data_IF_037414832572
#
_entry.id   IF_037414832572
#
_cell.length_a   1.000
_cell.length_b   1.000
_cell.length_c   1.000
_cell.angle_alpha   90.00
_cell.angle_beta   90.00
_cell.angle_gamma   90.00
#
_symmetry.space_group_name_H-M   'P 1'
#
loop_
_entity.id
_entity.type
_entity.pdbx_description
1 polymer ?
#
# COMPACT_ATOMS: atom_id res chain seq x y z
N UNK A 1 -10.46 -13.74 19.84
CA UNK A 1 -9.90 -14.45 18.99
C UNK A 1 -8.70 -13.41 18.23
N UNK A 2 -7.58 -13.95 18.53
CA UNK A 2 -6.39 -12.97 18.08
C UNK A 2 -6.70 -13.60 16.28
N UNK A 3 -5.73 -12.42 15.59
CA UNK A 3 -5.29 -12.45 14.47
C UNK A 3 -3.38 -12.69 14.05
N UNK A 4 -3.25 -13.55 13.18
CA UNK A 4 -2.32 -13.93 13.12
C UNK A 4 -1.70 -13.89 11.81
N UNK A 5 0.11 -13.50 11.42
CA UNK A 5 0.32 -13.41 9.90
C UNK A 5 0.87 -14.45 9.36
N UNK A 6 0.40 -15.54 8.72
CA UNK A 6 0.95 -16.49 7.51
C UNK A 6 1.94 -15.63 6.91
N UNK A 7 3.40 -16.07 7.12
CA UNK A 7 4.53 -15.60 6.66
C UNK A 7 4.92 -16.62 5.31
N UNK A 8 4.11 -18.05 4.96
CA UNK A 8 4.49 -18.95 4.20
C UNK A 8 3.68 -18.49 3.40
N UNK A 9 2.26 -18.23 3.65
CA UNK A 9 1.68 -18.00 2.73
C UNK A 9 1.67 -16.58 2.12
N UNK A 10 2.28 -15.46 2.76
CA UNK A 10 2.63 -14.21 2.01
C UNK A 10 3.65 -14.44 1.04
N UNK A 11 4.44 -15.34 1.63
CA UNK A 11 5.68 -16.03 0.37
C UNK A 11 4.76 -16.17 -0.91
N UNK A 12 3.94 -17.41 -0.72
CA UNK A 12 3.70 -18.13 -1.85
C UNK A 12 2.62 -16.87 -2.54
N UNK A 13 2.09 -16.05 -1.84
CA UNK A 13 1.04 -15.44 -2.73
C UNK A 13 2.08 -14.14 -3.52
N UNK A 14 3.11 -14.18 -3.00
CA UNK A 14 4.25 -12.92 -3.54
C UNK A 14 4.59 -13.19 -4.89
N UNK A 15 5.07 -15.15 -5.01
CA UNK A 15 5.17 -15.85 -5.85
C UNK A 15 4.51 -15.65 -6.94
N UNK A 16 3.17 -15.55 -6.94
CA UNK A 16 2.09 -15.63 -7.60
C UNK A 16 1.67 -13.69 -7.99
N UNK A 17 2.13 -12.65 -7.87
CA UNK A 17 2.07 -11.92 -7.55
C UNK A 17 2.60 -11.18 -9.34
N UNK A 18 2.01 -10.41 -10.06
CA UNK A 18 2.89 -10.27 -11.45
C UNK A 18 3.39 -8.63 -10.98
N UNK A 19 4.58 -9.11 -10.12
CA UNK A 19 5.70 -8.35 -10.00
C UNK A 19 7.01 -7.65 -10.75
N UNK A 20 7.30 -8.36 -12.38
CA UNK A 20 8.41 -8.38 -13.25
C UNK A 20 9.13 -7.24 -12.49
N UNK A 21 10.69 -7.84 -11.71
CA UNK A 21 11.62 -6.98 -11.58
C UNK A 21 11.77 -5.85 -12.51
N UNK A 22 11.60 -5.96 -13.38
CA UNK A 22 11.87 -4.70 -14.51
C UNK A 22 10.89 -3.58 -15.34
N UNK A 23 9.70 -3.22 -14.66
CA UNK A 23 9.41 -2.35 -14.74
C UNK A 23 7.40 -1.72 -14.64
N UNK A 24 6.97 -2.90 -14.82
CA UNK A 24 5.20 -2.63 -14.69
C UNK A 24 4.62 -3.69 -13.98
N UNK A 25 4.57 -3.62 -12.62
CA UNK A 25 3.38 -4.32 -12.16
C UNK A 25 2.00 -3.47 -11.86
N UNK A 26 1.28 -4.12 -12.75
CA UNK A 26 -0.41 -3.54 -13.13
C UNK A 26 -0.59 -2.28 -12.07
N UNK A 27 -0.31 -2.35 -11.24
CA UNK A 27 -0.34 -1.37 -10.21
C UNK A 27 0.39 0.10 -10.29
N UNK A 28 1.37 -0.32 -10.82
CA UNK A 28 2.47 0.82 -11.19
C UNK A 28 2.05 1.30 -12.67
N UNK A 29 1.84 0.86 -13.81
CA UNK A 29 1.07 0.43 -14.91
C UNK A 29 0.02 1.77 -14.97
N UNK A 30 -0.75 1.31 -14.05
CA UNK A 30 -2.01 2.13 -14.44
C UNK A 30 -2.41 3.20 -13.20
N UNK A 31 -0.89 3.14 -12.28
CA UNK A 31 -1.12 4.77 -11.71
C UNK A 31 -0.29 5.99 -12.68
N UNK A 32 0.58 5.27 -13.28
CA UNK A 32 1.31 5.88 -14.62
C UNK A 32 0.07 6.70 -15.70
N UNK A 33 -0.20 5.54 -15.90
CA UNK A 33 -0.75 5.46 -17.47
C UNK A 33 -2.68 6.99 -16.65
N UNK A 34 -2.81 6.66 -15.59
CA UNK A 34 -3.85 8.27 -14.73
C UNK A 34 -3.31 9.15 -14.85
N UNK A 35 -2.41 9.13 -14.01
CA UNK A 35 -1.30 10.46 -13.98
C UNK A 35 -1.11 10.83 -15.08
N UNK A 36 -0.50 9.99 -15.66
CA UNK A 36 0.07 10.64 -17.30
C UNK A 36 -1.20 11.50 -18.18
N UNK A 37 -2.29 10.97 -18.53
CA UNK A 37 -3.63 10.76 -18.95
C UNK A 37 -4.71 12.02 -18.71
N UNK A 38 -4.50 12.17 -17.12
CA UNK A 38 -5.51 12.80 -16.90
C UNK A 38 -4.33 14.79 -16.32
N UNK A 39 -3.61 14.05 -15.93
CA UNK A 39 -2.60 15.00 -15.52
C UNK A 39 -1.21 15.71 -16.18
N UNK A 40 -1.33 14.79 -16.82
CA UNK A 40 0.07 15.11 -17.82
C UNK A 40 1.65 14.76 -16.48
N UNK A 41 1.69 13.98 -15.86
CA UNK A 41 2.52 14.20 -15.26
C UNK A 41 3.42 12.91 -15.50
N UNK A 42 4.47 12.76 -15.87
CA UNK A 42 5.75 11.70 -16.02
C UNK A 42 6.67 11.22 -15.33
N UNK A 43 7.23 10.10 -15.67
CA UNK A 43 8.23 10.25 -14.63
C UNK A 43 9.37 11.12 -14.80
N UNK A 44 9.77 11.80 -15.98
CA UNK A 44 11.13 12.40 -15.90
C UNK A 44 10.73 13.75 -15.63
N UNK A 45 9.41 14.39 -15.04
CA UNK A 45 8.67 15.45 -14.68
C UNK A 45 8.16 16.01 -13.27
N UNK A 46 8.64 14.41 -12.66
CA UNK A 46 7.98 13.81 -11.22
C UNK A 46 9.01 14.97 -10.21
N UNK A 47 9.98 15.32 -10.53
CA UNK A 47 10.44 16.27 -9.90
C UNK A 47 10.18 17.18 -9.35
N UNK A 48 9.55 18.11 -10.58
CA UNK A 48 8.79 19.73 -10.43
C UNK A 48 7.03 19.34 -10.35
N UNK A 49 6.57 17.84 -10.61
CA UNK A 49 4.88 17.75 -9.86
C UNK A 49 5.24 17.42 -8.49
N UNK A 50 5.85 16.71 -7.27
CA UNK A 50 5.72 16.64 -6.53
C UNK A 50 4.51 17.33 -5.67
N UNK A 51 4.50 18.66 -5.56
CA UNK A 51 3.45 19.03 -5.09
C UNK A 51 1.78 18.79 -5.57
N UNK A 52 1.85 18.52 -6.81
CA UNK A 52 0.71 17.98 -7.50
C UNK A 52 0.32 16.65 -7.46
N UNK A 53 1.19 15.66 -6.80
CA UNK A 53 1.21 14.38 -7.07
C UNK A 53 0.32 14.20 -5.26
N UNK A 54 1.14 15.01 -4.44
CA UNK A 54 0.46 14.95 -2.94
C UNK A 54 -0.55 15.71 -2.65
N UNK A 55 -0.89 17.01 -3.56
CA UNK A 55 -2.26 17.62 -4.04
C UNK A 55 -3.16 16.17 -4.14
N UNK A 56 -3.39 15.61 -5.12
CA UNK A 56 -3.83 14.29 -6.17
C UNK A 56 -4.06 13.64 -4.75
N UNK A 57 -2.54 13.01 -3.99
CA UNK A 57 -2.67 11.48 -3.27
C UNK A 57 -3.87 12.53 -1.79
N UNK A 58 -4.00 13.16 -1.08
CA UNK A 58 -4.86 13.85 -0.07
C UNK A 58 -5.79 14.43 -0.57
N UNK A 59 -6.09 14.10 -1.49
CA UNK A 59 -7.79 14.58 -2.13
C UNK A 59 -8.37 13.55 -1.78
N UNK A 60 -8.08 12.22 -1.90
CA UNK A 60 -8.59 11.30 -2.14
C UNK A 60 -9.01 11.24 -0.35
N UNK A 61 -8.50 11.70 0.37
CA UNK A 61 -8.97 11.81 1.96
C UNK A 61 -10.42 12.78 1.93
N UNK A 62 -10.68 13.44 0.65
CA UNK A 62 -11.42 15.01 1.08
C UNK A 62 -12.93 14.82 1.72
N UNK A 63 -13.45 13.18 1.29
CA UNK A 63 -14.47 12.93 1.40
C UNK A 63 -14.53 12.08 2.97
N UNK A 64 -13.40 11.87 3.70
CA UNK A 64 -13.68 11.73 5.19
C UNK A 64 -13.13 12.93 6.16
N UNK A 65 -12.21 13.73 5.65
CA UNK A 65 -11.40 15.17 6.66
C UNK A 65 -12.13 16.33 6.63
N UNK A 66 -12.84 16.30 4.82
CA UNK A 66 -13.40 17.27 4.09
C UNK A 66 -12.39 18.22 3.94
N UNK A 67 -12.96 19.31 2.98
CA UNK A 67 -11.84 20.03 2.65
C UNK A 67 -10.86 21.12 2.95
N UNK A 68 -11.21 21.72 3.69
CA UNK A 68 -10.50 22.36 4.17
C UNK A 68 -9.16 21.91 5.45
N UNK A 69 -9.71 20.90 5.88
CA UNK A 69 -8.52 20.21 6.40
C UNK A 69 -7.43 19.51 5.13
N UNK A 70 -8.39 19.17 4.14
CA UNK A 70 -7.37 19.17 3.06
C UNK A 70 -6.07 20.06 2.50
N UNK A 71 -6.81 21.16 2.45
CA UNK A 71 -6.05 22.59 2.02
C UNK A 71 -4.66 22.85 3.15
N UNK A 72 -5.24 22.44 4.32
CA UNK A 72 -4.36 23.12 5.48
C UNK A 72 -3.39 21.43 5.33
N UNK A 73 -3.67 20.62 5.00
CA UNK A 73 -2.44 19.79 4.78
C UNK A 73 -1.46 19.78 2.86
N UNK A 74 -2.54 20.72 2.03
CA UNK A 74 -1.55 20.71 0.97
C UNK A 74 -0.97 21.89 0.87
N UNK A 75 -0.87 23.20 1.97
CA UNK A 75 -0.55 24.33 2.50
C UNK A 75 1.01 24.08 3.14
N UNK A 76 0.76 22.80 3.77
CA UNK A 76 1.80 22.66 5.28
C UNK A 76 3.07 21.44 4.40
N UNK A 77 2.64 20.83 2.92
CA UNK A 77 3.91 20.41 2.58
C UNK A 77 4.39 20.53 1.96
N UNK A 78 5.89 20.80 2.32
CA UNK A 78 6.97 21.37 1.27
C UNK A 78 7.74 20.00 0.86
N UNK A 79 7.79 20.90 -0.58
CA UNK A 79 8.09 19.76 -2.02
C UNK A 79 9.60 19.93 -2.04
N UNK A 80 10.46 21.19 -1.78
CA UNK A 80 11.51 21.44 -1.78
C UNK A 80 12.20 20.83 -0.02
N UNK A 81 11.84 20.58 0.76
CA UNK A 81 11.84 19.84 1.99
C UNK A 81 12.43 18.24 1.32
N UNK A 82 11.42 17.89 0.79
CA UNK A 82 11.51 16.44 0.21
C UNK A 82 12.22 16.45 -0.83
N UNK A 83 12.43 16.93 -1.50
CA UNK A 83 13.26 17.38 -3.15
C UNK A 83 14.79 16.70 -2.26
N UNK A 84 14.90 17.41 -1.23
CA UNK A 84 16.37 17.90 -1.01
C UNK A 84 16.40 16.69 0.23
N UNK A 85 15.78 15.82 0.57
CA UNK A 85 15.73 14.44 1.29
C UNK A 85 17.03 13.61 1.13
N UNK A 86 17.67 13.18 2.16
CA UNK A 86 18.81 12.35 1.27
C UNK A 86 18.32 10.73 1.29
N UNK A 87 17.25 10.67 2.97
CA UNK A 87 17.15 9.43 2.44
C UNK A 87 15.55 9.27 2.83
N UNK A 88 15.25 7.96 2.65
CA UNK A 88 13.96 7.78 2.50
C UNK A 88 12.99 8.29 3.82
N UNK A 89 13.75 7.72 4.86
CA UNK A 89 13.59 7.90 6.53
C UNK A 89 12.95 9.54 6.44
N UNK A 90 13.58 10.21 6.46
CA UNK A 90 13.48 11.91 6.16
C UNK A 90 12.23 12.24 5.46
N UNK A 91 12.17 11.66 4.44
CA UNK A 91 11.01 12.39 3.29
C UNK A 91 10.06 11.86 4.30
N UNK A 92 9.69 10.59 4.89
CA UNK A 92 8.60 9.74 5.17
C UNK A 92 8.46 10.47 6.55
N UNK A 93 9.51 10.92 7.56
CA UNK A 93 9.43 11.67 8.77
C UNK A 93 8.84 13.62 8.13
N UNK A 94 8.95 14.06 7.38
CA UNK A 94 8.41 15.02 6.59
C UNK A 94 6.45 15.14 6.78
N UNK A 95 6.61 13.79 5.66
CA UNK A 95 4.89 13.80 5.54
C UNK A 95 4.28 13.20 6.52
N UNK A 96 4.59 12.30 7.73
CA UNK A 96 3.78 11.90 8.84
C UNK A 96 3.54 13.38 9.89
N UNK A 97 4.24 13.90 10.04
CA UNK A 97 4.61 15.46 10.65
C UNK A 97 3.52 16.37 10.15
N UNK A 98 2.67 16.10 8.86
CA UNK A 98 1.41 17.08 8.24
C UNK A 98 0.51 16.47 8.90
N UNK A 99 -0.42 16.77 9.30
CA UNK A 99 -1.91 16.77 9.59
C UNK A 99 -2.58 16.01 9.08
N UNK A 100 -3.43 15.13 9.21
CA UNK A 100 -4.13 14.19 8.57
C UNK A 100 -3.76 13.26 7.43
N UNK A 101 -2.44 13.33 7.31
CA UNK A 101 -1.75 12.45 6.18
C UNK A 101 -1.51 11.31 7.00
N UNK A 102 -0.32 11.10 7.93
CA UNK A 102 -0.19 9.83 8.62
C UNK A 102 -0.10 8.43 7.79
N UNK A 103 0.76 7.46 8.38
CA UNK A 103 1.42 6.24 7.73
C UNK A 103 0.71 6.04 6.43
N UNK A 104 -0.64 5.84 6.48
CA UNK A 104 -0.95 5.16 5.22
C UNK A 104 -0.83 6.20 4.02
N UNK A 105 -0.80 7.51 4.31
CA UNK A 105 -1.22 8.52 3.07
C UNK A 105 0.22 8.89 2.47
N UNK A 106 1.26 8.83 3.85
CA UNK A 106 2.61 9.06 3.16
C UNK A 106 3.11 8.09 2.32
N UNK A 107 2.56 6.81 3.05
CA UNK A 107 3.09 5.53 2.49
C UNK A 107 2.75 5.50 0.65
N UNK A 108 1.39 5.77 0.92
CA UNK A 108 1.08 5.88 -0.63
C UNK A 108 1.50 6.82 -1.81
N UNK A 109 1.74 8.18 -1.18
CA UNK A 109 2.62 9.26 -1.71
C UNK A 109 3.98 8.68 -2.38
N UNK A 110 4.65 8.34 -0.93
CA UNK A 110 6.16 7.49 -1.40
C UNK A 110 6.00 6.62 -2.50
N UNK A 111 4.91 5.71 -2.44
CA UNK A 111 4.88 4.90 -3.66
C UNK A 111 4.88 5.46 -4.77
N UNK A 112 3.85 6.66 -5.41
CA UNK A 112 3.91 6.93 -5.97
C UNK A 112 4.78 7.22 -6.92
N UNK A 113 5.94 8.46 -6.28
CA UNK A 113 6.66 9.24 -6.19
C UNK A 113 8.11 8.14 -6.79
N UNK A 114 8.18 7.08 -5.58
CA UNK A 114 9.56 6.76 -6.06
C UNK A 114 9.50 5.24 -6.48
N UNK A 115 8.16 4.32 -7.01
CA UNK A 115 7.80 3.44 -7.13
C UNK A 115 7.34 3.07 -8.68
N UNK A 116 5.94 4.40 -8.69
CA UNK A 116 5.65 4.50 -9.79
C UNK A 116 6.16 5.94 -10.80
N UNK A 117 6.53 6.41 -10.59
CA UNK A 117 7.63 7.50 -11.13
C UNK A 117 8.98 8.25 -10.88
N UNK A 118 9.71 6.97 -10.38
CA UNK A 118 11.33 6.38 -10.11
C UNK A 118 11.87 7.75 -9.48
N UNK A 119 11.07 8.35 -8.81
CA UNK A 119 11.59 9.72 -8.03
C UNK A 119 12.73 9.12 -6.72
N UNK A 120 14.00 9.59 -6.93
CA UNK A 120 14.94 8.59 -6.04
C UNK A 120 15.04 6.81 -6.25
N UNK A 121 14.75 6.35 -7.07
CA UNK A 121 15.38 4.73 -7.07
C UNK A 121 15.59 4.03 -6.15
N UNK A 122 16.57 4.46 -5.44
CA UNK A 122 17.40 3.73 -4.45
C UNK A 122 16.42 4.05 -3.26
N UNK A 123 15.45 4.22 -3.05
CA UNK A 123 14.20 4.73 -1.90
C UNK A 123 13.66 3.44 -1.88
N UNK A 124 13.17 2.58 -3.30
CA UNK A 124 12.81 1.89 -3.24
C UNK A 124 12.20 0.30 -2.23
N UNK A 125 13.66 -0.20 -2.00
CA UNK A 125 13.49 -1.02 -0.71
C UNK A 125 12.82 -0.89 0.82
N UNK A 126 13.11 0.58 0.58
CA UNK A 126 12.57 1.35 2.17
C UNK A 126 11.15 1.57 1.94
N UNK A 127 10.20 1.63 0.73
CA UNK A 127 8.82 1.46 0.78
C UNK A 127 8.11 1.06 1.21
N UNK A 128 7.55 0.58 2.27
CA UNK A 128 6.23 0.45 2.89
C UNK A 128 4.92 0.16 2.01
N UNK A 129 4.62 -0.77 2.12
CA UNK A 129 3.17 -1.19 1.57
C UNK A 129 1.61 -0.36 2.31
N UNK A 130 1.19 0.76 1.53
CA UNK A 130 0.06 1.41 1.65
C UNK A 130 -1.18 0.55 2.40
N UNK A 131 -1.28 0.54 3.48
CA UNK A 131 -2.00 -0.59 4.17
C UNK A 131 -4.02 0.23 3.78
N UNK A 132 -4.22 -0.11 2.90
CA UNK A 132 -5.45 0.41 2.71
C UNK A 132 -6.55 -1.00 2.56
N UNK A 133 -7.51 -0.33 2.46
CA UNK A 133 -9.08 -1.31 2.14
C UNK A 133 -8.79 -2.63 1.63
N UNK A 134 -8.32 -2.67 0.48
CA UNK A 134 -8.18 -3.28 -0.73
C UNK A 134 -7.04 -4.30 -0.35
N UNK A 135 -5.71 -3.73 -0.23
CA UNK A 135 -4.46 -4.70 0.48
C UNK A 135 -5.28 -5.96 1.72
N UNK A 136 -5.60 -4.75 2.50
CA UNK A 136 -6.24 -5.52 3.55
C UNK A 136 -7.30 -6.72 3.43
N UNK A 137 -8.10 -6.34 2.58
CA UNK A 137 -9.04 -7.38 2.42
C UNK A 137 -8.41 -8.39 1.20
N UNK A 138 -7.70 -7.85 0.45
CA UNK A 138 -6.86 -9.21 -0.51
C UNK A 138 -5.87 -10.40 0.87
N UNK A 139 -5.32 -9.49 1.75
CA UNK A 139 -4.32 -10.78 2.89
C UNK A 139 -5.71 -11.25 3.64
N UNK A 140 -6.73 -10.92 4.23
CA UNK A 140 -7.52 -11.68 4.86
C UNK A 140 -8.65 -13.14 3.84
N UNK A 141 -8.71 -12.17 2.17
CA UNK A 141 -9.05 -13.38 1.12
C UNK A 141 -7.87 -14.42 0.93
N UNK A 142 -6.67 -14.44 0.84
CA UNK A 142 -5.74 -15.19 0.63
C UNK A 142 -5.22 -15.77 1.47
N UNK A 143 -6.10 -15.85 2.79
CA UNK A 143 -5.83 -16.43 4.39
C UNK A 143 -4.02 -15.59 4.75
N UNK A 144 -3.18 -14.56 4.22
CA UNK A 144 -2.05 -14.42 4.68
C UNK A 144 -2.67 -13.92 6.04
N UNK A 145 -3.40 -12.98 6.54
CA UNK A 145 -4.27 -12.86 7.61
C UNK A 145 -5.19 -13.87 7.84
N UNK A 146 -5.21 -14.61 8.99
CA UNK A 146 -6.36 -15.48 9.84
C UNK A 146 -6.51 -15.61 11.18
N UNK A 147 -7.57 -15.45 11.80
CA UNK A 147 -8.09 -15.90 13.14
C UNK A 147 -7.23 -17.24 13.78
N UNK A 148 -6.66 -17.40 14.89
CA UNK A 148 -6.71 -18.30 15.86
C UNK A 148 -7.26 -19.07 16.19
N UNK A 149 -7.07 -20.45 15.81
CA UNK A 149 -7.74 -21.21 15.81
C UNK A 149 -8.74 -22.18 14.90
N UNK A 150 -8.55 -21.33 13.60
CA UNK A 150 -9.12 -22.19 11.66
C UNK A 150 -10.49 -22.01 11.58
N UNK A 151 -10.84 -21.54 12.51
CA UNK A 151 -12.35 -21.25 12.29
C UNK A 151 -13.18 -19.81 12.01
N UNK A 152 -13.67 -19.65 11.13
CA UNK A 152 -14.25 -18.06 10.49
C UNK A 152 -13.12 -17.50 9.73
N UNK A 153 -12.57 -16.71 8.62
CA UNK A 153 -12.70 -16.05 7.96
C UNK A 153 -13.64 -14.95 6.97
N UNK A 154 -15.36 -15.70 7.72
CA UNK A 154 -15.88 -15.44 6.46
C UNK A 154 -16.86 -13.31 7.07
N UNK A 155 -16.14 -12.93 7.95
CA UNK A 155 -16.98 -11.79 8.66
C UNK A 155 -15.26 -10.65 8.83
N UNK A 156 -14.62 -10.79 8.58
CA UNK A 156 -13.47 -10.00 8.82
C UNK A 156 -13.25 -8.38 7.92
N UNK A 157 -14.53 -7.41 8.80
CA UNK A 157 -14.49 -6.11 8.04
C UNK A 157 -12.91 -5.75 8.00
N UNK A 158 -12.04 -5.50 6.73
CA UNK A 158 -10.99 -4.82 6.52
C UNK A 158 -10.17 -3.73 8.11
N UNK A 159 -11.68 -3.04 8.22
CA UNK A 159 -11.57 -2.10 9.09
C UNK A 159 -11.27 -2.10 10.25
N UNK A 160 -10.80 -3.82 11.00
CA UNK A 160 -10.63 -3.73 11.99
C UNK A 160 -9.29 -5.22 12.14
N UNK A 161 -8.83 -5.40 10.96
CA UNK A 161 -7.34 -6.40 11.21
C UNK A 161 -5.78 -5.31 11.50
N UNK A 162 -6.16 -4.25 11.11
CA UNK A 162 -5.04 -3.57 11.63
C UNK A 162 -5.38 -2.58 12.64
N UNK A 163 -4.45 -2.60 13.47
CA UNK A 163 -4.30 -1.67 14.89
C UNK A 163 -3.70 -0.23 14.25
N UNK A 164 -4.53 0.81 14.35
CA UNK A 164 -4.00 2.29 13.57
C UNK A 164 -3.09 3.15 14.60
N UNK A 165 -2.91 2.89 16.03
CA UNK A 165 -2.59 3.68 16.93
C UNK A 165 -1.07 3.00 17.12
N UNK A 166 -0.04 3.34 16.45
CA UNK A 166 1.40 3.02 17.15
C UNK A 166 1.70 3.00 19.05
N UNK A 167 2.33 2.03 19.33
CA UNK A 167 2.40 2.03 20.28
C UNK A 167 1.00 1.01 21.52
N UNK A 168 0.07 1.01 20.71
CA UNK A 168 -0.94 0.34 21.54
C UNK A 168 -1.38 -1.05 20.72
N UNK A 169 -0.86 -2.27 21.79
CA UNK A 169 -1.69 -3.56 21.30
C UNK A 169 -2.86 -3.78 21.41
N UNK A 170 -4.11 -3.46 20.75
CA UNK A 170 -5.23 -4.06 21.15
C UNK A 170 -4.81 -5.34 21.00
N UNK A 171 -5.19 -6.18 21.78
CA UNK A 171 -5.52 -8.52 21.77
C UNK A 171 -5.75 -8.72 20.92
N UNK A 172 -6.35 -8.40 19.67
CA UNK A 172 -7.22 -8.73 18.75
C UNK A 172 -6.93 -7.98 17.36
N UNK A 173 -5.94 -7.56 16.92
CA UNK A 173 -5.31 -6.60 15.95
C UNK A 173 -4.27 -6.66 15.57
N UNK A 174 -3.51 -6.86 14.44
CA UNK A 174 -2.37 -6.75 13.78
C UNK A 174 -1.62 -5.30 13.67
N UNK A 175 -0.65 -5.29 14.82
CA UNK A 175 0.08 -4.04 14.38
C UNK A 175 0.55 -3.81 13.10
N UNK A 176 0.52 -2.50 12.39
CA UNK A 176 0.82 -1.94 11.04
C UNK A 176 2.21 -2.61 11.15
N UNK A 177 3.27 -2.09 11.62
CA UNK A 177 4.84 -1.80 11.50
C UNK A 177 5.47 -3.88 11.91
N UNK A 178 4.36 -4.65 12.76
CA UNK A 178 4.86 -5.91 12.75
C UNK A 178 4.57 -6.68 11.00
N UNK A 179 3.43 -5.98 10.63
CA UNK A 179 2.84 -6.16 8.95
C UNK A 179 4.00 -6.08 7.68
N UNK A 180 4.34 -4.96 8.38
CA UNK A 180 5.56 -4.51 7.52
C UNK A 180 6.55 -5.15 7.58
N UNK A 181 7.44 -5.57 8.96
CA UNK A 181 8.21 -6.53 9.23
C UNK A 181 7.95 -7.96 8.34
N UNK A 182 6.97 -8.04 8.37
CA UNK A 182 6.22 -9.64 7.48
C UNK A 182 6.47 -9.54 6.38
N UNK A 183 6.32 -8.92 5.70
CA UNK A 183 6.11 -8.15 4.20
C UNK A 183 7.77 -8.67 3.85
N UNK A 184 8.31 -7.33 4.22
CA UNK A 184 10.02 -7.55 3.92
C UNK A 184 10.48 -8.74 4.54
N UNK A 185 10.79 -9.21 5.46
CA UNK A 185 10.77 -10.66 5.54
C UNK A 185 10.52 -11.74 4.21
N UNK A 186 9.11 -12.01 3.87
CA UNK A 186 8.71 -12.67 2.64
C UNK A 186 9.10 -11.89 1.52
N UNK A 187 9.39 -10.92 1.26
CA UNK A 187 10.09 -10.32 0.22
C UNK A 187 11.48 -10.75 0.06
N UNK A 188 12.04 -10.61 1.07
CA UNK A 188 13.75 -11.16 1.04
C UNK A 188 13.98 -12.26 0.08
N UNK A 189 13.12 -13.36 1.05
CA UNK A 189 13.24 -14.73 0.46
C UNK A 189 12.95 -14.94 -1.03
N UNK A 190 12.26 -14.23 -1.58
CA UNK A 190 12.91 -14.29 -2.70
C UNK A 190 12.96 -13.30 -3.43
N UNK A 191 14.33 -12.64 -3.45
CA UNK A 191 14.72 -11.38 -3.67
C UNK A 191 13.84 -10.15 -4.02
N UNK A 192 12.86 -9.89 -3.59
CA UNK A 192 12.19 -8.73 -3.60
C UNK A 192 12.37 -7.30 -2.30
N UNK A 193 11.92 -6.41 -3.53
CA UNK A 193 11.18 -5.25 -2.57
C UNK A 193 9.86 -5.78 -1.91
N UNK A 194 9.61 -4.87 -0.50
CA UNK A 194 8.37 -5.42 0.15
C UNK A 194 7.10 -4.23 -0.71
N UNK A 195 7.47 -3.51 -1.43
CA UNK A 195 6.30 -2.99 -1.95
C UNK A 195 5.75 -3.32 -3.15
N UNK A 196 6.23 -4.65 -3.52
CA UNK A 196 5.56 -5.57 -4.48
C UNK A 196 4.36 -6.22 -4.20
N UNK A 197 3.85 -6.49 -2.64
CA UNK A 197 3.01 -6.84 -2.39
C UNK A 197 1.70 -5.28 -2.30
N UNK A 198 2.01 -4.39 -2.79
CA UNK A 198 1.04 -3.14 -3.18
C UNK A 198 0.36 -3.61 -4.39
N UNK A 199 0.57 -4.67 -5.12
CA UNK A 199 -0.21 -5.37 -6.26
C UNK A 199 -1.60 -5.59 -5.72
N UNK A 200 -1.71 -6.58 -4.21
CA UNK A 200 -2.75 -6.44 -4.07
C UNK A 200 -3.54 -6.06 -3.91
N UNK A 201 -3.62 -4.55 -3.94
CA UNK A 201 -4.37 -3.51 -4.28
C UNK A 201 -5.46 -3.72 -5.97
N UNK A 202 -4.57 -3.87 -6.78
CA UNK A 202 -5.01 -3.92 -8.25
C UNK A 202 -5.64 -5.37 -8.47
N UNK A 203 -5.09 -6.72 -7.43
CA UNK A 203 -6.22 -7.79 -7.53
C UNK A 203 -7.17 -8.00 -6.58
N UNK A 204 -7.39 -7.30 -5.42
CA UNK A 204 -8.05 -7.18 -4.76
C UNK A 204 -9.54 -6.12 -5.61
N UNK A 205 -8.94 -4.81 -5.72
CA UNK A 205 -9.68 -3.84 -6.67
C UNK A 205 -10.71 -4.60 -7.76
N UNK A 206 -9.83 -5.37 -8.56
CA UNK A 206 -10.42 -5.44 -10.12
C UNK A 206 -11.27 -6.49 -10.63
N UNK A 207 -10.57 -8.04 -9.56
CA UNK A 207 -10.74 -9.16 -9.69
C UNK A 207 -11.34 -9.76 -8.18
N UNK A 208 -11.12 -9.83 -6.89
CA UNK A 208 -11.38 -10.45 -6.08
C UNK A 208 -12.56 -9.61 -5.52
N UNK A 209 -12.55 -8.27 -6.42
CA UNK A 209 -13.94 -7.88 -5.03
C UNK A 209 -15.25 -8.07 -6.46
N UNK A 210 -15.06 -8.25 -7.36
CA UNK A 210 -16.11 -8.63 -8.58
C UNK A 210 -15.99 -9.93 -8.81
N UNK A 211 -17.52 -10.67 -8.48
CA UNK A 211 -17.48 -12.18 -8.65
C UNK A 211 -17.23 -12.62 -9.68
N UNK A 212 -17.63 -12.31 -10.92
CA UNK A 212 -17.08 -12.79 -11.98
C UNK A 212 -15.83 -12.49 -12.53
N UNK A 213 -14.77 -12.07 -12.09
CA UNK A 213 -13.38 -11.34 -12.31
C UNK A 213 -12.48 -12.36 -11.77
N UNK A 214 -13.53 -13.04 -10.29
CA UNK A 214 -12.04 -14.14 -9.33
C UNK A 214 -11.28 -14.79 -9.78
N UNK A 215 -12.06 -15.62 -11.17
CA UNK A 215 -11.21 -16.86 -11.27
C UNK A 215 -9.84 -15.94 -12.50
N UNK A 216 -10.09 -14.39 -13.06
CA UNK A 216 -8.87 -14.36 -13.18
C UNK A 216 -7.72 -13.76 -12.72
N UNK A 217 -7.80 -13.48 -11.25
CA UNK A 217 -7.05 -13.07 -10.96
C UNK A 217 -5.64 -14.19 -10.31
N UNK A 218 -4.05 -13.69 -10.49
CA UNK A 218 -3.47 -14.18 -10.29
C UNK A 218 -2.97 -15.07 -8.74
N UNK A 219 -4.18 -14.78 -7.84
CA UNK A 219 -4.49 -15.28 -6.20
C UNK A 219 -6.03 -15.95 -6.57
N UNK A 220 -6.11 -16.70 -7.59
CA UNK A 220 -7.30 -17.20 -7.36
C UNK A 220 -7.28 -18.24 -6.65
N UNK A 221 -6.05 -19.15 -6.73
CA UNK A 221 -6.10 -20.57 -6.52
C UNK A 221 -5.42 -20.15 -4.84
N UNK A 222 -5.62 -19.05 -4.49
CA UNK A 222 -5.62 -19.12 -2.91
C UNK A 222 -6.61 -19.01 -1.83
N UNK A 223 -7.63 -19.05 -2.80
CA UNK A 223 -9.15 -18.36 -2.41
C UNK A 223 -9.45 -19.67 -2.32
N UNK A 224 -9.90 -20.31 -0.88
CA UNK A 224 -10.09 -21.55 -0.47
C UNK A 224 -11.92 -21.95 -1.53
N UNK A 225 -11.80 -23.39 -1.24
CA UNK A 225 -12.78 -23.60 -2.19
C UNK A 225 -14.39 -23.41 -1.46
N UNK A 226 -14.33 -22.61 -0.53
CA UNK A 226 -15.35 -21.98 0.44
C UNK A 226 -16.47 -21.07 0.06
N UNK A 227 -17.65 -21.64 -1.01
CA UNK A 227 -19.15 -21.00 -0.57
C UNK A 227 -19.65 -22.16 0.44
#
# INVERSE_FOLDING_TARGET
>A
MSLEINEDRLSEVLAALPTDYNGAGRHVTYTRQKYETIYGIRPETIADDLNRVFAITVRQRGGTIGMERVRAAQEAFDAEALRAAERHRDAYELLVEIDDVGPKIANEYLRKVVHAFKFRPSWVPDLCVPLDIHVTKALVDTKCIHENGGSRTGRMTAGKVFNRNHGSTPRERIAADDMQVAFERAAKKQNANRIAFDELWSENKFYLSIPAFRDESCLSSFLGDGQ
#
